data_IF_500052145825
#
_entry.id   IF_500052145825
#
_cell.length_a   1.000
_cell.length_b   1.000
_cell.length_c   1.000
_cell.angle_alpha   90.00
_cell.angle_beta   90.00
_cell.angle_gamma   90.00
#
_symmetry.space_group_name_H-M   'P 1'
#
loop_
_entity.id
_entity.type
_entity.pdbx_description
1 polymer ?
#
# COMPACT_ATOMS: atom_id res chain seq x y z
N UNK A 1 -17.77 13.10 21.36
CA UNK A 1 -17.76 11.66 20.85
C UNK A 1 -17.32 11.41 19.07
N UNK A 2 -18.08 12.04 18.44
CA UNK A 2 -18.04 11.14 16.81
C UNK A 2 -16.58 11.63 16.39
N UNK A 3 -15.97 13.00 16.67
CA UNK A 3 -14.31 13.02 16.70
C UNK A 3 -13.48 11.62 17.22
N UNK A 4 -13.63 11.55 18.35
CA UNK A 4 -12.76 10.21 18.91
C UNK A 4 -13.39 8.91 18.50
N UNK A 5 -14.13 8.62 17.84
CA UNK A 5 -15.09 7.19 17.02
C UNK A 5 -13.78 7.17 15.36
N UNK A 6 -13.67 8.39 15.12
CA UNK A 6 -13.22 8.61 13.86
C UNK A 6 -11.79 8.75 13.93
N UNK A 7 -11.00 9.04 14.87
CA UNK A 7 -9.77 8.88 15.42
C UNK A 7 -9.23 7.20 15.56
N UNK A 8 -10.41 6.58 16.46
CA UNK A 8 -9.85 5.13 16.92
C UNK A 8 -9.84 4.58 15.46
N UNK A 9 -11.04 4.74 14.59
CA UNK A 9 -11.50 3.94 13.31
C UNK A 9 -10.12 4.36 12.32
N UNK A 10 -9.36 5.50 12.11
CA UNK A 10 -8.47 5.52 11.62
C UNK A 10 -7.48 5.20 12.25
N UNK A 11 -6.46 4.60 13.42
CA UNK A 11 -5.66 4.09 13.78
C UNK A 11 -5.84 2.74 13.44
N UNK A 12 -7.22 1.66 13.77
CA UNK A 12 -7.77 0.78 14.14
C UNK A 12 -7.20 0.40 12.49
N UNK A 13 -8.17 1.11 11.56
CA UNK A 13 -7.90 0.08 10.01
C UNK A 13 -6.57 0.83 9.60
N UNK A 14 -5.59 1.84 9.86
CA UNK A 14 -4.81 1.47 9.58
C UNK A 14 -3.29 -0.08 9.84
N UNK A 15 -3.77 -0.03 11.29
CA UNK A 15 -2.93 -0.93 12.03
C UNK A 15 -3.70 -2.67 11.42
N UNK A 16 -4.57 -2.84 10.83
CA UNK A 16 -5.10 -3.97 10.04
C UNK A 16 -4.86 -4.13 8.75
N UNK A 17 -4.59 -2.73 8.12
CA UNK A 17 -3.80 -2.58 6.75
C UNK A 17 -2.57 -3.17 6.82
N UNK A 18 -2.03 -2.36 7.77
CA UNK A 18 -0.25 -2.80 7.93
C UNK A 18 -0.20 -4.87 7.86
N UNK A 19 -0.90 -5.06 9.17
CA UNK A 19 -0.67 -6.56 9.51
C UNK A 19 -1.06 -7.16 8.23
N UNK A 20 -2.03 -7.04 7.75
CA UNK A 20 -2.68 -7.26 6.64
C UNK A 20 -1.74 -7.56 4.81
N UNK A 21 -1.17 -6.40 4.85
CA UNK A 21 -0.18 -6.00 4.04
C UNK A 21 1.34 -6.82 4.14
N UNK A 22 1.50 -6.55 5.40
CA UNK A 22 2.80 -7.32 6.10
C UNK A 22 2.81 -8.63 5.58
N UNK A 23 1.36 -9.44 6.22
CA UNK A 23 1.45 -10.69 6.19
C UNK A 23 1.15 -11.58 4.79
N UNK A 24 0.21 -10.57 4.11
CA UNK A 24 0.59 -11.18 2.48
C UNK A 24 1.61 -10.91 1.57
N UNK A 25 2.29 -9.96 2.02
CA UNK A 25 3.72 -9.72 1.62
C UNK A 25 4.47 -11.18 1.88
N UNK A 26 4.77 -11.48 3.17
CA UNK A 26 5.42 -12.98 3.86
C UNK A 26 5.14 -13.39 3.60
N UNK A 27 4.22 -14.06 3.09
CA UNK A 27 3.16 -15.62 2.61
C UNK A 27 3.23 -15.13 1.03
N UNK A 28 3.71 -14.38 0.59
CA UNK A 28 4.00 -14.40 -0.60
C UNK A 28 5.77 -14.38 -1.24
N UNK A 29 6.38 -13.81 -0.59
CA UNK A 29 7.78 -14.15 0.29
C UNK A 29 8.40 -15.42 -0.09
N UNK A 30 7.16 -16.32 0.88
CA UNK A 30 7.62 -17.02 2.05
C UNK A 30 7.38 -18.71 0.75
N UNK A 31 6.38 -18.10 -0.07
CA UNK A 31 5.85 -18.91 -1.69
C UNK A 31 6.89 -18.56 -2.60
N UNK A 32 7.96 -17.95 -2.40
CA UNK A 32 9.03 -17.93 -3.68
C UNK A 32 8.05 -17.36 -4.47
N UNK A 33 7.11 -16.19 -4.40
CA UNK A 33 6.49 -15.77 -5.81
C UNK A 33 7.59 -14.59 -5.76
N UNK A 34 8.05 -13.68 -7.02
CA UNK A 34 8.50 -12.11 -7.60
C UNK A 34 7.97 -11.69 -6.31
N UNK A 35 9.67 -10.92 -5.95
CA UNK A 35 9.18 -9.67 -5.18
C UNK A 35 8.30 -8.62 -5.00
N UNK A 36 8.20 -8.16 -6.72
CA UNK A 36 7.30 -7.06 -6.81
C UNK A 36 5.95 -7.18 -6.83
N UNK A 37 5.51 -8.58 -7.24
CA UNK A 37 3.88 -9.19 -6.13
C UNK A 37 3.45 -9.24 -5.16
N UNK A 38 4.37 -9.32 -4.23
CA UNK A 38 4.58 -9.37 -3.09
C UNK A 38 4.23 -7.77 -2.62
N UNK A 39 5.10 -6.26 -2.86
CA UNK A 39 4.68 -5.24 -2.74
C UNK A 39 3.38 -4.62 -3.52
N UNK A 40 2.76 -5.46 -4.26
CA UNK A 40 1.45 -4.87 -4.86
C UNK A 40 0.14 -5.43 -4.18
N UNK A 41 0.62 -6.69 -3.31
CA UNK A 41 -0.18 -6.90 -2.18
C UNK A 41 -0.23 -6.06 -1.29
N UNK A 42 0.40 -5.48 -1.17
CA UNK A 42 1.23 -4.14 0.30
C UNK A 42 0.44 -3.12 -0.69
N UNK A 43 0.34 -2.13 -2.08
CA UNK A 43 -0.70 -1.45 -2.32
C UNK A 43 -2.11 -1.71 -2.37
N UNK A 44 -2.05 -3.07 -2.67
CA UNK A 44 -3.91 -3.32 -2.82
C UNK A 44 -4.67 -3.62 -1.05
N UNK A 45 -3.63 -3.15 -0.33
CA UNK A 45 -4.04 -3.67 1.28
C UNK A 45 -4.68 -1.77 1.67
N UNK A 46 -3.56 -1.21 1.27
CA UNK A 46 -4.09 0.58 1.02
C UNK A 46 -5.44 0.56 0.37
N UNK A 47 -5.34 0.08 -0.62
CA UNK A 47 -6.81 0.33 -1.78
C UNK A 47 -7.88 -0.32 -0.61
N UNK A 48 -7.97 -1.33 -0.63
CA UNK A 48 -9.06 -1.95 0.68
C UNK A 48 -9.09 -0.67 1.40
N UNK A 49 -8.01 0.17 2.23
CA UNK A 49 -8.20 0.74 3.54
C UNK A 49 -9.20 2.09 2.60
N UNK A 50 -9.04 2.22 1.45
CA UNK A 50 -9.29 3.77 1.10
C UNK A 50 -10.96 3.33 0.73
N UNK A 51 -10.98 2.33 0.34
CA UNK A 51 -12.90 2.00 -0.15
C UNK A 51 -13.15 1.71 1.34
N UNK A 52 -12.80 0.97 2.39
CA UNK A 52 -13.70 1.27 3.62
C UNK A 52 -13.80 2.45 4.21
N UNK A 53 -12.62 3.21 4.26
CA UNK A 53 -12.41 4.71 4.77
C UNK A 53 -13.91 5.30 3.83
N UNK A 54 -14.04 5.38 2.78
CA UNK A 54 -15.19 5.97 1.61
C UNK A 54 -16.36 5.22 2.02
N UNK A 55 -16.20 4.35 2.17
CA UNK A 55 -17.88 3.59 2.54
C UNK A 55 -18.35 4.18 4.20
N UNK A 56 -17.44 4.09 5.21
CA UNK A 56 -17.65 4.70 6.84
C UNK A 56 -18.08 5.90 6.35
N UNK A 57 -17.12 6.99 5.67
CA UNK A 57 -17.43 8.11 6.02
C UNK A 57 -18.52 8.88 4.88
N UNK A 58 -18.74 8.16 4.26
CA UNK A 58 -20.40 8.48 3.29
C UNK A 58 -21.28 7.82 4.28
N UNK A 59 -21.52 6.48 5.27
CA UNK A 59 -22.79 6.00 6.00
C UNK A 59 -22.68 7.03 7.06
N UNK A 60 -21.45 7.17 7.68
CA UNK A 60 -21.88 7.02 9.46
C UNK A 60 -21.07 9.18 9.31
N UNK A 61 -20.63 9.58 8.57
CA UNK A 61 -20.57 11.00 8.84
C UNK A 61 -19.32 11.36 9.70
N UNK A 62 -18.48 10.46 9.24
CA UNK A 62 -17.17 10.66 9.89
C UNK A 62 -15.94 12.10 10.27
N UNK A 63 -16.05 12.74 9.23
CA UNK A 63 -15.58 13.88 9.10
C UNK A 63 -14.36 13.35 8.68
N UNK A 64 -13.62 12.55 8.05
CA UNK A 64 -12.38 11.52 7.60
C UNK A 64 -11.77 12.25 6.53
N UNK A 65 -12.64 12.52 5.81
CA UNK A 65 -12.76 13.47 4.01
C UNK A 65 -10.63 13.40 4.30
N UNK A 66 -10.07 14.23 4.81
CA UNK A 66 -8.81 14.47 4.53
C UNK A 66 -8.02 13.47 4.76
N UNK A 67 -8.03 12.87 6.00
CA UNK A 67 -7.48 11.36 6.21
C UNK A 67 -7.71 10.58 4.88
N UNK A 68 -8.88 9.92 4.02
CA UNK A 68 -8.99 9.52 3.02
C UNK A 68 -8.19 9.98 1.90
N UNK A 69 -8.58 11.08 1.86
CA UNK A 69 -7.69 11.91 0.40
C UNK A 69 -6.13 11.32 0.42
N UNK A 70 -5.86 11.28 1.66
CA UNK A 70 -4.11 11.38 2.09
C UNK A 70 -3.73 9.64 1.90
N UNK A 71 -4.95 8.54 2.37
CA UNK A 71 -4.54 7.47 2.40
C UNK A 71 -4.70 7.13 0.32
N UNK A 72 -5.76 7.74 -0.23
CA UNK A 72 -5.93 7.45 -1.38
C UNK A 72 -5.05 7.82 -2.40
N UNK A 73 -4.32 8.90 -2.06
CA UNK A 73 -3.39 9.82 -2.81
C UNK A 73 -1.56 8.76 -2.65
N UNK A 74 -1.43 8.04 -1.44
CA UNK A 74 -0.72 7.34 -1.03
C UNK A 74 -0.58 6.05 -1.80
N UNK A 75 -1.74 5.38 -1.84
CA UNK A 75 -2.50 4.09 -2.91
C UNK A 75 -2.12 4.55 -4.17
N UNK A 76 -2.45 5.63 -4.89
CA UNK A 76 -1.93 6.06 -6.48
C UNK A 76 -0.53 5.63 -6.67
N UNK A 77 0.14 6.81 -5.87
CA UNK A 77 1.59 6.81 -5.90
C UNK A 77 1.93 4.99 -5.97
N UNK A 78 2.02 4.58 -5.03
CA UNK A 78 2.26 2.90 -4.92
C UNK A 78 2.23 2.32 -6.03
N UNK A 79 0.64 2.02 -6.51
CA UNK A 79 0.09 1.64 -7.60
C UNK A 79 1.11 2.12 -9.01
N UNK A 80 1.07 3.78 -9.34
CA UNK A 80 1.93 3.75 -10.20
C UNK A 80 2.99 3.43 -10.35
N UNK A 81 4.10 3.63 -8.87
CA UNK A 81 5.30 3.26 -8.97
C UNK A 81 5.55 2.17 -9.28
N UNK A 82 5.10 0.72 -8.44
CA UNK A 82 4.57 -0.61 -8.96
C UNK A 82 4.64 -1.07 -10.87
N UNK A 83 3.76 -0.17 -11.09
CA UNK A 83 2.83 -0.17 -12.70
C UNK A 83 4.47 -0.05 -13.34
N UNK A 84 4.76 1.22 -13.02
CA UNK A 84 6.04 1.92 -13.85
C UNK A 84 7.46 1.05 -14.03
N UNK A 85 7.40 0.28 -12.80
CA UNK A 85 8.14 -0.79 -12.49
C UNK A 85 8.26 -2.07 -13.40
N UNK A 86 6.72 -2.64 -13.60
CA UNK A 86 6.10 -3.75 -14.30
C UNK A 86 6.84 -2.72 -15.78
N UNK A 87 6.47 -1.99 -16.46
CA UNK A 87 6.44 -1.34 -17.41
C UNK A 87 8.12 -1.29 -17.94
N UNK A 88 9.02 -0.69 -16.96
CA UNK A 88 10.25 -0.92 -16.93
C UNK A 88 10.89 -2.26 -17.22
N UNK A 89 10.26 -3.12 -16.39
CA UNK A 89 10.61 -4.56 -16.48
C UNK A 89 10.44 -5.15 -18.19
N UNK A 90 9.64 -4.44 -18.56
CA UNK A 90 9.02 -5.12 -19.80
C UNK A 90 10.09 -4.50 -21.12
N UNK A 91 10.36 -3.14 -21.36
CA UNK A 91 10.96 -2.39 -21.74
C UNK A 91 12.35 -2.05 -22.02
N UNK A 92 12.88 -2.36 -20.68
CA UNK A 92 14.05 -2.12 -20.37
C UNK A 92 14.63 -2.59 -19.22
N UNK A 93 15.29 -4.06 -19.31
CA UNK A 93 15.46 -4.72 -18.46
C UNK A 93 17.12 -4.31 -17.75
N UNK A 94 17.74 -3.58 -18.51
CA UNK A 94 19.01 -3.48 -18.07
C UNK A 94 18.88 -2.58 -16.78
N UNK A 95 17.84 -1.39 -17.30
CA UNK A 95 17.73 -0.32 -16.28
C UNK A 95 16.75 -0.57 -15.34
N UNK A 96 15.79 -1.81 -15.32
CA UNK A 96 15.13 -2.36 -14.65
C UNK A 96 16.24 -3.15 -13.40
N UNK A 97 16.97 -3.97 -13.83
CA UNK A 97 17.98 -4.71 -12.83
C UNK A 97 18.82 -3.34 -12.40
N UNK A 98 18.88 -2.15 -12.75
CA UNK A 98 19.97 -1.28 -11.98
C UNK A 98 19.46 -0.59 -10.76
N UNK A 99 17.69 -0.45 -11.10
CA UNK A 99 16.62 0.15 -9.84
C UNK A 99 16.30 -0.55 -8.82
N UNK A 100 16.04 -1.91 -9.32
CA UNK A 100 16.42 -3.38 -8.48
C UNK A 100 17.17 -3.36 -7.20
N UNK A 101 18.59 -3.37 -8.20
CA UNK A 101 19.74 -3.51 -7.00
C UNK A 101 20.25 -2.06 -5.90
N UNK A 102 19.50 -1.19 -6.74
CA UNK A 102 19.05 0.28 -5.65
C UNK A 102 18.22 0.15 -4.32
N UNK A 103 17.19 -0.82 -4.84
CA UNK A 103 16.10 -0.67 -3.91
C UNK A 103 16.46 -2.12 -3.04
N UNK A 104 17.20 -3.01 -3.22
CA UNK A 104 18.01 -3.84 -2.61
C UNK A 104 18.89 -3.28 -1.53
N UNK A 105 19.71 -2.98 -2.18
CA UNK A 105 20.96 -2.14 -1.44
C UNK A 105 19.91 -0.78 -0.03
N UNK A 106 19.14 -0.24 -0.41
CA UNK A 106 18.28 0.36 0.73
C UNK A 106 17.31 -0.45 1.44
N UNK A 107 16.75 -1.70 0.90
CA UNK A 107 16.26 -2.64 1.99
C UNK A 107 17.06 -3.12 3.14
N UNK A 108 18.49 -3.08 2.87
CA UNK A 108 19.53 -3.75 3.85
C UNK A 108 19.85 -2.47 4.62
N UNK A 109 19.73 -1.46 4.47
CA UNK A 109 20.02 -0.29 5.60
C UNK A 109 19.00 0.32 6.22
N UNK A 110 17.86 -0.25 6.29
CA UNK A 110 16.58 0.08 6.99
C UNK A 110 16.52 -1.21 7.72
#
# INVERSE_FOLDING_TARGET
>A
MKILISVALIIISFCITHRVGENAVRLLREKNINKEVSWFAYAFSFFILFLILEASDRYIDLHITFFKQVVGLVTCLMISYLSLLLILKKLNHKWYRRMVKELENHDKNI
#
